data_IF_567306228316
#
_entry.id   IF_567306228316
#
_cell.length_a   1.000
_cell.length_b   1.000
_cell.length_c   1.000
_cell.angle_alpha   90.00
_cell.angle_beta   90.00
_cell.angle_gamma   90.00
#
_symmetry.space_group_name_H-M   'P 1'
#
loop_
_entity.id
_entity.type
_entity.pdbx_description
1 polymer ?
#
# COMPACT_ATOMS: atom_id res chain seq x y z
N UNK A 1 3.92 -7.24 12.18
CA UNK A 1 4.85 -7.17 13.13
C UNK A 1 4.76 -7.05 14.24
N UNK A 2 5.47 -7.49 15.22
CA UNK A 2 5.40 -8.21 16.71
C UNK A 2 6.52 -7.52 17.57
N UNK A 3 6.73 -7.06 18.77
CA UNK A 3 7.59 -7.31 19.58
C UNK A 3 8.64 -8.56 20.43
N UNK A 4 9.52 -8.68 19.64
CA UNK A 4 10.09 -9.87 20.71
C UNK A 4 10.01 -10.23 22.02
N UNK A 5 9.67 -9.00 22.81
CA UNK A 5 9.73 -8.93 24.09
C UNK A 5 8.24 -8.36 24.99
N UNK A 6 7.70 -7.86 24.02
CA UNK A 6 6.09 -7.50 24.90
C UNK A 6 5.09 -8.71 23.86
N UNK A 7 5.26 -9.39 22.80
CA UNK A 7 4.31 -10.30 22.05
C UNK A 7 3.49 -9.72 21.32
N UNK A 8 2.20 -10.80 21.72
CA UNK A 8 1.22 -9.67 20.93
C UNK A 8 0.07 -8.98 22.25
N UNK A 9 -0.08 -7.34 20.93
CA UNK A 9 -0.70 -6.64 22.45
C UNK A 9 -2.21 -6.43 21.77
N UNK A 10 -3.20 -5.87 22.22
CA UNK A 10 -4.25 -5.64 21.86
C UNK A 10 -4.81 -4.81 20.33
N UNK A 11 -4.24 -4.06 20.00
CA UNK A 11 -3.59 -3.16 18.72
C UNK A 11 -3.15 -4.58 17.70
N UNK A 12 -2.37 -5.12 17.39
CA UNK A 12 -2.00 -5.91 16.84
C UNK A 12 -2.69 -7.24 16.60
N UNK A 13 -3.86 -7.69 16.90
CA UNK A 13 -5.05 -8.75 17.10
C UNK A 13 -6.43 -7.51 16.29
N UNK A 14 -6.64 -6.46 17.04
CA UNK A 14 -7.60 -5.84 15.93
C UNK A 14 -7.31 -5.71 14.98
N UNK A 15 -5.70 -4.93 14.27
CA UNK A 15 -5.13 -4.94 13.02
C UNK A 15 -5.37 -6.39 12.09
N UNK A 16 -5.17 -7.58 12.81
CA UNK A 16 -4.89 -8.78 12.13
C UNK A 16 -6.21 -9.23 11.91
N UNK A 17 -7.23 -9.44 12.95
CA UNK A 17 -8.83 -9.47 12.46
C UNK A 17 -9.01 -8.67 11.26
N UNK A 18 -8.93 -7.07 11.51
CA UNK A 18 -9.40 -6.43 10.60
C UNK A 18 -8.96 -6.70 8.79
N UNK A 19 -7.18 -6.96 8.60
CA UNK A 19 -7.12 -7.45 7.54
C UNK A 19 -7.55 -8.64 6.88
N UNK A 20 -7.42 -9.99 7.89
CA UNK A 20 -8.14 -10.98 7.58
C UNK A 20 -9.80 -10.63 7.39
N UNK A 21 -10.44 -9.96 7.68
CA UNK A 21 -11.76 -9.62 7.86
C UNK A 21 -12.21 -8.95 5.92
N UNK A 22 -11.24 -8.22 5.82
CA UNK A 22 -10.87 -7.74 4.03
C UNK A 22 -9.78 -9.05 3.02
N UNK A 23 -10.21 -9.86 3.72
CA UNK A 23 -9.34 -10.97 2.42
C UNK A 23 -7.76 -10.79 2.35
N UNK A 24 -6.75 -10.20 3.30
CA UNK A 24 -5.73 -9.80 3.24
C UNK A 24 -4.82 -10.82 3.62
N UNK A 25 -3.30 -11.05 2.34
CA UNK A 25 -2.48 -12.01 3.37
C UNK A 25 -1.98 -11.39 4.27
N UNK A 26 -1.36 -11.84 5.40
CA UNK A 26 -0.94 -11.84 6.23
C UNK A 26 0.80 -12.66 6.63
N UNK A 27 1.07 -12.39 7.34
CA UNK A 27 2.50 -12.56 7.86
C UNK A 27 3.34 -12.71 8.92
N UNK A 28 3.85 -12.96 9.80
CA UNK A 28 4.47 -12.59 10.46
C UNK A 28 5.94 -11.83 10.53
N UNK A 29 6.60 -11.29 11.30
CA UNK A 29 7.75 -10.71 11.52
C UNK A 29 7.68 -10.47 12.61
N UNK A 30 8.99 -10.85 13.46
CA UNK A 30 9.01 -10.20 15.19
C UNK A 30 10.50 -9.64 15.10
N UNK A 31 10.01 -8.17 15.67
CA UNK A 31 11.06 -7.19 15.74
C UNK A 31 11.69 -7.17 17.44
N UNK A 32 12.83 -6.53 17.17
CA UNK A 32 13.30 -6.18 18.47
C UNK A 32 13.95 -6.99 19.05
N UNK A 33 14.70 -8.16 18.12
CA UNK A 33 15.31 -9.21 19.25
C UNK A 33 16.58 -8.92 19.67
N UNK A 34 16.85 -7.32 19.31
CA UNK A 34 18.34 -6.86 19.82
C UNK A 34 18.28 -6.50 21.65
N UNK A 35 16.76 -6.32 21.77
CA UNK A 35 16.67 -6.20 23.42
C UNK A 35 16.87 -7.71 24.46
N UNK A 36 17.40 -7.12 25.29
CA UNK A 36 17.68 -8.05 26.36
C UNK A 36 16.70 -8.92 26.89
N UNK A 37 15.38 -8.53 27.15
CA UNK A 37 14.22 -9.34 27.63
C UNK A 37 13.43 -9.84 26.19
N UNK A 38 13.95 -9.69 25.37
CA UNK A 38 13.64 -10.29 23.64
C UNK A 38 13.12 -12.00 23.70
N UNK A 39 12.31 -12.30 23.73
CA UNK A 39 12.00 -13.97 23.40
C UNK A 39 11.37 -14.47 22.56
N UNK A 40 12.06 -14.89 21.66
CA UNK A 40 11.20 -14.58 19.63
C UNK A 40 10.20 -15.95 20.09
N UNK A 41 11.03 -16.93 20.71
CA UNK A 41 10.30 -18.43 20.44
C UNK A 41 9.12 -18.27 21.37
N UNK A 42 9.12 -17.92 22.24
CA UNK A 42 7.76 -17.40 23.00
C UNK A 42 7.13 -16.37 22.50
N UNK A 43 7.03 -15.83 21.53
CA UNK A 43 6.29 -14.80 20.81
C UNK A 43 5.59 -15.30 19.48
N UNK A 44 6.80 -16.15 18.79
CA UNK A 44 6.29 -17.55 17.91
C UNK A 44 5.04 -18.27 18.22
N UNK A 45 5.04 -18.99 20.21
CA UNK A 45 4.07 -20.14 20.14
C UNK A 45 2.98 -19.11 20.45
N UNK A 46 3.14 -17.76 21.05
CA UNK A 46 1.81 -16.98 21.27
C UNK A 46 0.99 -16.97 19.70
N UNK A 47 1.60 -16.43 18.83
CA UNK A 47 1.42 -15.83 17.87
C UNK A 47 0.47 -16.91 16.84
N UNK A 48 1.01 -18.82 17.34
CA UNK A 48 0.34 -19.66 16.52
C UNK A 48 -0.94 -20.14 17.90
N UNK A 49 -1.10 -20.02 18.78
CA UNK A 49 -1.70 -19.92 19.90
C UNK A 49 -3.14 -19.08 19.70
N UNK A 50 -2.45 -18.05 19.26
CA UNK A 50 -3.52 -16.46 19.66
C UNK A 50 -3.97 -16.32 18.04
N UNK A 51 -3.12 -16.29 17.30
CA UNK A 51 -3.91 -15.81 15.90
C UNK A 51 -3.99 -17.19 15.24
N UNK A 52 -3.56 -17.65 15.47
CA UNK A 52 -3.86 -19.37 14.62
C UNK A 52 -2.72 -19.29 13.06
N UNK A 53 -1.83 -18.06 12.68
CA UNK A 53 -1.55 -18.34 11.30
C UNK A 53 -0.17 -18.97 11.94
N UNK A 54 0.41 -19.53 10.85
CA UNK A 54 1.71 -19.84 10.97
C UNK A 54 2.80 -19.42 11.46
N UNK A 55 4.21 -19.24 12.34
CA UNK A 55 4.85 -18.54 12.80
C UNK A 55 6.32 -18.90 12.83
N UNK A 56 6.42 -20.05 12.75
CA UNK A 56 8.05 -20.84 12.67
C UNK A 56 9.05 -20.68 11.68
N UNK A 57 8.51 -19.64 10.80
CA UNK A 57 9.69 -19.34 9.32
C UNK A 57 9.62 -17.60 9.77
N UNK A 58 8.70 -17.39 10.90
CA UNK A 58 8.84 -15.92 10.80
C UNK A 58 10.07 -14.84 10.70
N UNK A 59 10.79 -13.76 10.18
CA UNK A 59 11.63 -13.39 10.13
C UNK A 59 11.91 -12.50 11.30
N UNK A 60 13.34 -13.03 12.39
CA UNK A 60 13.65 -12.30 13.61
C UNK A 60 14.55 -11.20 12.92
N UNK A 61 14.28 -9.84 13.28
CA UNK A 61 14.90 -8.76 12.78
C UNK A 61 15.09 -8.09 14.22
N UNK A 62 15.86 -6.85 13.98
CA UNK A 62 15.97 -5.76 14.45
C UNK A 62 16.08 -4.11 13.28
N UNK A 63 15.25 -3.95 13.45
CA UNK A 63 14.63 -2.86 12.45
C UNK A 63 15.90 -1.67 13.00
N UNK A 64 16.16 -1.60 14.11
CA UNK A 64 16.93 -0.63 14.85
C UNK A 64 18.59 -0.55 14.38
N UNK A 65 19.02 -1.74 14.36
CA UNK A 65 20.38 -2.44 13.99
C UNK A 65 20.42 -2.77 12.68
N UNK A 66 19.02 -2.93 11.44
CA UNK A 66 19.14 -3.33 9.66
C UNK A 66 19.81 -5.11 10.29
N UNK A 67 19.06 -5.62 11.07
CA UNK A 67 19.05 -7.21 11.35
C UNK A 67 17.72 -7.92 10.41
N UNK A 68 18.13 -8.59 9.11
CA UNK A 68 16.81 -9.62 9.02
C UNK A 68 16.35 -8.79 8.35
N UNK A 69 16.66 -7.09 7.52
CA UNK A 69 15.67 -6.43 7.00
C UNK A 69 15.66 -7.15 5.33
N UNK A 70 16.29 -8.05 4.86
CA UNK A 70 16.49 -7.89 3.58
C UNK A 70 15.87 -9.51 3.57
N UNK A 71 15.90 -10.46 4.60
CA UNK A 71 14.81 -11.22 4.77
C UNK A 71 13.39 -11.48 4.77
N UNK A 72 13.15 -9.74 5.32
CA UNK A 72 11.47 -9.29 5.26
C UNK A 72 11.28 -8.92 4.15
N UNK A 73 12.12 -8.69 3.33
CA UNK A 73 11.65 -8.16 2.10
C UNK A 73 11.90 -9.56 0.71
N UNK A 74 12.70 -10.13 0.96
CA UNK A 74 12.16 -11.74 -0.05
C UNK A 74 10.97 -12.32 0.40
N UNK A 75 10.79 -12.50 1.84
CA UNK A 75 9.39 -13.16 2.27
C UNK A 75 8.15 -12.01 1.96
N UNK A 76 8.71 -11.07 2.00
CA UNK A 76 7.01 -10.06 0.93
C UNK A 76 7.04 -10.45 -0.74
N UNK A 77 8.00 -10.59 -1.37
CA UNK A 77 8.17 -11.41 -2.78
C UNK A 77 7.62 -12.42 -3.13
N UNK A 78 8.22 -13.25 -1.94
CA UNK A 78 7.30 -15.09 -2.01
C UNK A 78 6.45 -15.30 -1.65
N UNK A 79 5.19 -14.33 -0.24
CA UNK A 79 4.16 -15.17 0.11
C UNK A 79 3.42 -13.82 -0.34
N UNK A 80 3.65 -12.88 -1.03
CA UNK A 80 2.64 -11.58 -1.21
C UNK A 80 2.67 -11.83 -2.35
N UNK A 81 0.89 -12.09 -3.06
CA UNK A 81 0.61 -12.23 -4.54
C UNK A 81 1.17 -10.61 -5.24
N UNK A 82 1.60 -10.85 -6.31
CA UNK A 82 1.48 -9.18 -7.12
C UNK A 82 0.33 -8.93 -7.16
N UNK A 83 -0.14 -7.51 -7.26
CA UNK A 83 -1.27 -6.94 -7.67
C UNK A 83 -1.97 -7.72 -8.59
N UNK A 84 -3.61 -8.21 -8.63
CA UNK A 84 -4.20 -8.35 -9.81
C UNK A 84 -5.04 -7.22 -10.69
N UNK A 85 -4.97 -7.30 -11.86
CA UNK A 85 -4.99 -6.12 -13.12
C UNK A 85 -4.69 -6.80 -14.28
N UNK A 86 -5.26 -6.16 -15.55
CA UNK A 86 -4.52 -6.29 -16.43
C UNK A 86 -4.36 -4.69 -17.46
N UNK A 87 -2.88 -4.34 -17.82
CA UNK A 87 -2.78 -3.25 -18.75
C UNK A 87 -3.23 -2.98 -19.92
N UNK A 88 -4.01 -3.94 -20.40
CA UNK A 88 -4.24 -3.88 -21.60
C UNK A 88 -5.94 -3.52 -21.40
N UNK A 89 -6.58 -3.72 -20.23
CA UNK A 89 -8.18 -3.07 -20.22
C UNK A 89 -7.97 -1.58 -20.15
N UNK A 90 -9.73 -1.00 -20.22
CA UNK A 90 -9.61 -0.42 -19.81
C UNK A 90 -9.20 0.58 -18.53
N UNK A 91 -8.86 1.50 -18.51
CA UNK A 91 -8.48 2.55 -17.49
C UNK A 91 -9.54 2.54 -16.29
N UNK A 92 -9.45 2.04 -14.96
CA UNK A 92 -10.21 1.61 -13.87
C UNK A 92 -8.65 2.21 -12.43
N UNK A 93 -8.99 3.39 -11.77
CA UNK A 93 -8.29 3.51 -10.69
C UNK A 93 -9.17 3.65 -9.71
N UNK A 94 -8.60 3.99 -8.84
CA UNK A 94 -9.55 4.08 -6.92
C UNK A 94 -8.91 4.76 -6.93
N UNK A 95 -9.52 6.33 -6.65
CA UNK A 95 -8.75 7.27 -5.71
C UNK A 95 -9.20 6.84 -4.23
N UNK A 96 -7.88 7.33 -3.68
CA UNK A 96 -8.11 6.92 -2.06
C UNK A 96 -7.35 8.48 -1.38
N UNK A 97 -7.09 9.67 -1.95
CA UNK A 97 -6.72 10.51 -1.40
C UNK A 97 -6.08 11.63 -2.10
N UNK A 98 -6.38 12.86 -2.17
CA UNK A 98 -6.22 14.13 -3.10
C UNK A 98 -5.77 15.70 -2.12
N UNK A 99 -4.65 16.18 -2.88
CA UNK A 99 -4.06 17.07 -2.00
C UNK A 99 -4.25 18.00 -2.92
N UNK A 100 -3.89 19.77 -2.57
CA UNK A 100 -4.30 20.75 -2.89
C UNK A 100 -2.98 21.39 -3.34
N UNK A 101 -2.04 21.59 -4.50
CA UNK A 101 -0.65 22.56 -4.38
C UNK A 101 -1.18 23.27 -4.99
N UNK A 102 0.24 24.75 -5.02
CA UNK A 102 -0.75 25.86 -5.28
C UNK A 102 0.26 25.58 -6.54
N UNK A 103 1.31 25.51 -7.15
CA UNK A 103 1.57 25.26 -8.23
C UNK A 103 0.86 24.24 -9.27
N UNK A 104 0.88 22.88 -8.81
CA UNK A 104 0.27 21.25 -10.02
C UNK A 104 -1.29 21.26 -9.34
N UNK A 105 -2.20 22.48 -8.89
CA UNK A 105 -3.25 22.06 -8.61
C UNK A 105 -3.79 21.00 -7.84
N UNK A 106 -4.32 20.31 -8.03
CA UNK A 106 -4.95 19.17 -7.79
C UNK A 106 -4.04 17.80 -7.68
N UNK A 107 -3.53 17.20 -6.66
CA UNK A 107 -2.55 16.26 -7.07
C UNK A 107 -3.34 15.08 -6.33
N UNK A 108 -3.95 14.00 -7.24
CA UNK A 108 -4.72 12.93 -6.85
C UNK A 108 -3.89 11.54 -6.49
N UNK A 109 -4.50 10.94 -5.31
CA UNK A 109 -3.37 9.74 -5.08
C UNK A 109 -4.44 8.44 -5.49
N UNK A 110 -3.59 7.77 -6.24
CA UNK A 110 -4.83 7.19 -6.72
C UNK A 110 -3.92 5.56 -6.66
N UNK A 111 -4.49 4.18 -6.79
CA UNK A 111 -4.17 3.01 -7.09
C UNK A 111 -4.75 2.53 -8.48
N UNK A 112 -4.51 2.39 -9.58
CA UNK A 112 -4.49 1.67 -10.82
C UNK A 112 -5.51 0.34 -10.77
N UNK A 113 -6.04 -0.10 -11.22
CA UNK A 113 -6.93 -1.20 -10.75
C UNK A 113 -6.58 -2.57 -12.21
N UNK A 114 -7.30 -1.26 -13.10
CA UNK A 114 -6.86 -1.95 -14.44
C UNK A 114 -6.70 -0.77 -15.47
N UNK A 115 -5.89 -1.18 -16.58
CA UNK A 115 -5.44 -0.59 -17.59
C UNK A 115 -4.07 0.34 -17.39
N UNK A 116 -3.64 0.86 -18.06
CA UNK A 116 -2.88 2.20 -18.14
C UNK A 116 -2.99 3.78 -18.32
N UNK A 117 -2.22 4.56 -17.51
CA UNK A 117 -2.72 6.19 -17.44
C UNK A 117 -1.32 6.41 -17.44
N UNK A 118 -1.38 7.75 -18.75
CA UNK A 118 -0.27 8.41 -18.91
C UNK A 118 -0.49 9.58 -19.32
N UNK A 119 0.45 10.53 -19.06
CA UNK A 119 -0.05 12.17 -20.01
C UNK A 119 -0.25 12.06 -20.57
N UNK A 120 -1.57 13.16 -20.69
CA UNK A 120 -2.28 13.02 -22.03
C UNK A 120 -3.70 12.38 -22.45
N UNK A 121 -3.81 10.61 -21.00
CA UNK A 121 -4.88 10.38 -20.99
C UNK A 121 -6.12 10.93 -20.74
N UNK A 122 -7.26 11.36 -21.14
CA UNK A 122 -8.67 11.69 -20.65
C UNK A 122 -8.91 10.45 -19.91
N UNK A 123 -9.79 11.43 -18.70
CA UNK A 123 -10.10 10.31 -17.65
C UNK A 123 -11.37 11.02 -17.51
N UNK A 124 -12.20 10.37 -16.80
CA UNK A 124 -13.64 10.67 -16.27
C UNK A 124 -13.56 10.08 -14.62
N UNK A 125 -14.16 11.09 -14.26
CA UNK A 125 -14.09 11.45 -12.79
C UNK A 125 -16.10 10.58 -12.36
N UNK A 126 -15.90 9.34 -11.76
CA UNK A 126 -17.19 7.95 -11.87
C UNK A 126 -18.21 9.34 -11.23
N UNK A 127 -17.80 9.79 -9.55
CA UNK A 127 -18.65 10.34 -8.92
C UNK A 127 -19.33 11.78 -9.66
N UNK A 128 -18.62 12.29 -10.17
CA UNK A 128 -19.16 13.70 -10.68
C UNK A 128 -19.00 13.80 -12.54
N UNK A 129 -18.66 12.72 -13.21
CA UNK A 129 -18.65 12.68 -14.19
C UNK A 129 -17.97 13.72 -14.78
N UNK A 130 -16.88 14.37 -14.75
CA UNK A 130 -16.24 15.49 -14.86
C UNK A 130 -15.08 14.79 -15.78
N UNK A 131 -14.78 15.48 -16.87
CA UNK A 131 -13.50 14.88 -17.90
C UNK A 131 -12.24 15.53 -17.64
N UNK A 132 -11.57 15.15 -16.95
CA UNK A 132 -10.01 15.91 -17.32
C UNK A 132 -8.82 15.59 -18.17
N UNK A 133 -8.03 15.53 -18.43
CA UNK A 133 -6.66 15.68 -19.20
C UNK A 133 -5.57 15.61 -18.38
N UNK A 134 -5.04 14.21 -18.12
CA UNK A 134 -3.67 13.82 -17.38
C UNK A 134 -2.50 14.86 -17.77
N UNK A 135 -1.74 15.57 -17.18
CA UNK A 135 -1.19 16.71 -16.88
C UNK A 135 0.21 16.26 -16.27
N UNK A 136 0.80 15.11 -15.51
CA UNK A 136 1.58 14.29 -15.20
C UNK A 136 0.94 13.10 -14.23
N UNK A 137 1.85 11.86 -14.38
CA UNK A 137 1.71 10.58 -13.82
C UNK A 137 3.25 10.40 -13.05
N UNK A 138 3.06 9.98 -11.83
CA UNK A 138 4.18 9.81 -11.11
C UNK A 138 4.05 8.73 -9.52
N UNK A 139 5.09 8.13 -9.26
CA UNK A 139 4.85 7.17 -8.07
C UNK A 139 5.60 8.23 -6.70
N UNK A 140 5.33 7.74 -5.60
CA UNK A 140 6.12 8.12 -4.24
C UNK A 140 7.15 7.50 -3.79
N UNK A 141 8.66 8.90 -3.99
CA UNK A 141 9.63 7.87 -3.48
C UNK A 141 9.65 8.32 -1.71
N UNK A 142 11.16 8.23 -1.14
CA UNK A 142 11.47 8.60 -0.02
C UNK A 142 10.81 10.52 0.24
N UNK A 143 9.89 11.17 0.81
CA UNK A 143 9.38 12.20 0.76
C UNK A 143 9.20 13.47 -0.59
N UNK A 144 9.29 12.46 -1.53
CA UNK A 144 9.24 13.16 -2.53
C UNK A 144 8.11 12.56 -3.89
N UNK A 145 7.90 13.05 -4.76
CA UNK A 145 6.82 12.88 -6.00
C UNK A 145 8.08 12.21 -7.17
N UNK A 146 8.05 11.65 -7.66
CA UNK A 146 8.78 11.28 -8.76
C UNK A 146 8.12 11.00 -10.10
N UNK A 147 7.62 11.81 -11.08
CA UNK A 147 7.36 11.61 -12.05
C UNK A 147 7.90 10.41 -12.99
N UNK A 148 6.86 9.72 -13.46
CA UNK A 148 7.47 8.42 -14.56
C UNK A 148 6.17 8.55 -15.95
N UNK A 149 6.76 7.90 -17.05
CA UNK A 149 6.13 7.69 -18.40
C UNK A 149 4.56 7.65 -18.19
N UNK A 150 4.29 6.55 -17.31
CA UNK A 150 2.85 5.85 -17.10
C UNK A 150 2.58 5.10 -15.61
N UNK A 151 1.51 5.18 -15.44
CA UNK A 151 1.01 3.92 -13.91
C UNK A 151 0.47 2.81 -14.84
N UNK A 152 0.60 1.90 -14.45
CA UNK A 152 -0.36 0.05 -14.89
C UNK A 152 -0.91 -0.36 -14.04
N UNK A 153 -2.10 -1.14 -14.12
CA UNK A 153 -3.09 -2.04 -13.54
C UNK A 153 -1.61 -2.48 -12.02
N UNK A 154 -2.16 -2.22 -10.69
CA UNK A 154 -1.40 -2.42 -9.66
C UNK A 154 -0.54 -1.58 -8.97
N UNK A 155 0.06 -0.41 -9.55
CA UNK A 155 0.74 0.34 -9.44
C UNK A 155 -0.10 1.27 -8.47
N UNK A 156 0.55 1.92 -7.68
CA UNK A 156 0.24 3.81 -6.68
C UNK A 156 0.89 4.34 -6.70
N UNK A 157 0.21 5.65 -7.71
CA UNK A 157 0.80 6.72 -7.76
C UNK A 157 -0.04 8.24 -7.56
N UNK A 158 0.54 8.99 -8.11
CA UNK A 158 -0.37 9.79 -8.47
C UNK A 158 -0.19 10.34 -9.73
N UNK A 159 -1.55 11.05 -9.68
CA UNK A 159 -1.90 11.58 -11.01
C UNK A 159 -2.43 13.32 -10.88
N UNK A 160 -1.75 14.35 -11.69
CA UNK A 160 -2.46 15.34 -12.10
C UNK A 160 -2.80 16.23 -12.60
N UNK A 161 -4.45 16.29 -12.90
CA UNK A 161 -5.03 17.02 -14.17
C UNK A 161 -5.40 18.48 -13.62
N UNK A 162 -5.91 19.24 -14.74
CA UNK A 162 -6.41 20.23 -14.46
C UNK A 162 -7.35 20.81 -14.01
N UNK A 163 -7.12 19.68 -12.74
CA UNK A 163 -8.62 20.10 -11.44
C UNK A 163 -8.07 21.78 -10.73
N UNK A 164 -9.62 22.22 -10.77
CA UNK A 164 -9.49 23.78 -10.31
C UNK A 164 -9.97 23.35 -8.52
N UNK A 165 -11.23 22.28 -7.95
CA UNK A 165 -11.41 22.21 -7.27
C UNK A 165 -11.34 20.67 -6.79
N UNK A 166 -11.02 20.69 -5.56
CA UNK A 166 -10.49 19.21 -4.70
C UNK A 166 -11.73 18.40 -4.37
N UNK A 167 -13.38 18.98 -4.66
CA UNK A 167 -14.46 18.45 -4.57
C UNK A 167 -14.86 17.32 -5.68
N UNK A 168 -14.14 18.24 -7.35
CA UNK A 168 -13.97 17.34 -7.97
C UNK A 168 -13.67 15.58 -7.45
N UNK A 169 -12.15 15.35 -6.78
CA UNK A 169 -11.59 14.66 -6.14
C UNK A 169 -12.45 13.95 -5.45
N UNK A 170 -13.56 13.58 -5.14
CA UNK A 170 -14.11 13.20 -3.88
C UNK A 170 -13.53 11.47 -3.43
N UNK A 171 -12.44 11.27 -2.96
CA UNK A 171 -11.39 10.04 -2.22
C UNK A 171 -12.84 8.64 -2.84
N UNK A 172 -12.46 7.53 -2.50
CA UNK A 172 -13.11 6.35 -3.20
C UNK A 172 -13.72 6.65 -4.34
N UNK A 173 -13.25 7.57 -5.37
CA UNK A 173 -14.18 7.79 -6.83
C UNK A 173 -13.12 7.10 -7.76
N UNK A 174 -14.03 5.59 -8.34
CA UNK A 174 -13.53 4.93 -9.62
C UNK A 174 -12.83 5.96 -10.75
N UNK A 175 -12.23 6.21 -11.49
CA UNK A 175 -11.85 6.16 -13.02
C UNK A 175 -12.33 5.48 -13.79
N UNK A 176 -13.18 5.84 -15.07
CA UNK A 176 -13.79 5.21 -16.08
C UNK A 176 -13.20 5.88 -17.38
N UNK A 177 -12.88 5.40 -18.44
CA UNK A 177 -12.70 5.53 -19.61
C UNK A 177 -14.01 5.01 -20.32
#
# INVERSE_FOLDING_TARGET
VVDAAQGIEAQTLANVYLALDHDLDVFPVINKIDLPSADPQRVIEEIEDVIGIEAQDAPLISAKNGIGIEEVLEQIVKKIPSPKGNPDNPLQALIFDSVYDSYKGVIIFCRVMEGTVKKGTMIRMMATGAKEEVVEVGYFGAGQFIPCDELSAGMVGYITASIKNVKDTAAVSYTHL
#
